data_IF_412907151250
#
_entry.id   IF_412907151250
#
_cell.length_a   1.000
_cell.length_b   1.000
_cell.length_c   1.000
_cell.angle_alpha   90.00
_cell.angle_beta   90.00
_cell.angle_gamma   90.00
#
_symmetry.space_group_name_H-M   'P 1'
#
loop_
_entity.id
_entity.type
_entity.pdbx_description
1 polymer ?
#
# COMPACT_ATOMS: atom_id res chain seq x y z
N UNK A 1 -8.68 3.97 -15.07
CA UNK A 1 -7.95 3.61 -14.28
C UNK A 1 -7.07 4.14 -13.00
N UNK A 2 -6.73 3.49 -12.06
CA UNK A 2 -6.37 4.12 -11.12
C UNK A 2 -4.63 4.01 -11.07
N UNK A 3 -3.77 4.84 -10.86
CA UNK A 3 -2.28 4.80 -11.23
C UNK A 3 -1.18 5.38 -9.62
N UNK A 4 -0.74 4.50 -9.57
CA UNK A 4 0.49 5.56 -9.02
C UNK A 4 1.74 5.62 -10.15
N UNK A 5 2.51 6.84 -9.82
CA UNK A 5 3.47 7.37 -10.36
C UNK A 5 4.74 6.98 -9.18
N UNK A 6 5.91 6.51 -10.08
CA UNK A 6 6.61 6.35 -9.14
C UNK A 6 7.85 7.25 -10.24
N UNK A 7 8.32 8.56 -9.47
CA UNK A 7 9.29 9.42 -10.14
C UNK A 7 10.24 9.38 -9.25
N UNK A 8 11.38 10.07 -9.64
CA UNK A 8 12.92 9.92 -8.90
C UNK A 8 13.35 11.98 -9.43
N UNK A 9 13.87 12.37 -8.83
CA UNK A 9 14.75 13.14 -9.07
C UNK A 9 15.89 13.10 -9.12
N UNK A 10 16.55 13.44 -10.31
CA UNK A 10 17.86 13.63 -10.91
C UNK A 10 18.52 14.83 -10.57
N UNK A 11 19.17 14.76 -9.98
CA UNK A 11 20.21 15.84 -9.63
C UNK A 11 21.45 15.57 -10.50
N UNK A 12 21.04 16.05 -12.14
CA UNK A 12 22.78 16.11 -13.17
C UNK A 12 22.83 17.83 -13.19
N UNK A 13 23.81 17.89 -13.86
CA UNK A 13 24.75 19.63 -13.73
C UNK A 13 23.36 20.03 -14.68
N UNK A 14 22.88 20.86 -13.74
CA UNK A 14 22.32 22.55 -14.08
C UNK A 14 20.85 22.29 -14.18
N UNK A 15 19.69 20.99 -13.84
CA UNK A 15 17.92 21.02 -13.51
C UNK A 15 17.71 20.15 -12.98
N UNK A 16 17.04 20.20 -11.83
CA UNK A 16 16.33 19.36 -10.98
C UNK A 16 15.42 18.46 -11.57
N UNK A 17 15.31 17.72 -12.51
CA UNK A 17 14.30 17.10 -13.41
C UNK A 17 13.91 15.61 -12.78
N UNK A 18 12.31 15.73 -12.91
CA UNK A 18 11.82 14.60 -12.40
C UNK A 18 11.48 13.19 -13.68
N UNK A 19 12.32 12.49 -13.19
CA UNK A 19 12.11 11.19 -13.98
C UNK A 19 11.14 10.38 -13.85
N UNK A 20 10.21 9.68 -14.60
CA UNK A 20 9.10 8.73 -14.34
C UNK A 20 9.91 7.51 -14.68
N UNK A 21 10.26 6.55 -13.68
CA UNK A 21 10.55 5.24 -13.50
C UNK A 21 9.89 4.46 -13.76
N UNK A 22 8.10 4.46 -13.08
CA UNK A 22 7.63 3.20 -13.46
C UNK A 22 5.83 3.95 -13.07
N UNK A 23 4.50 3.35 -13.83
CA UNK A 23 3.74 3.66 -13.44
C UNK A 23 2.96 2.27 -13.26
N UNK A 24 2.46 2.54 -11.80
CA UNK A 24 2.12 1.48 -11.68
C UNK A 24 0.29 1.26 -11.47
N UNK A 25 -0.14 -0.08 -11.89
CA UNK A 25 -1.64 -0.10 -12.41
C UNK A 25 -1.91 -0.17 -11.03
N UNK A 26 -3.07 0.29 -10.32
CA UNK A 26 -3.80 -0.15 -8.92
C UNK A 26 -5.11 -0.49 -9.64
N UNK A 27 -5.90 -1.96 -8.73
CA UNK A 27 -7.05 -1.56 -8.81
C UNK A 27 -8.79 -0.23 -9.03
N UNK A 28 -9.63 -0.66 -9.80
CA UNK A 28 -9.93 0.45 -10.33
C UNK A 28 -10.70 0.73 -9.07
N UNK A 29 -11.52 0.01 -8.60
CA UNK A 29 -12.67 -0.24 -7.77
C UNK A 29 -12.25 1.13 -6.05
N UNK A 30 -11.29 1.20 -6.52
CA UNK A 30 -10.38 2.05 -5.05
C UNK A 30 -10.26 3.08 -4.80
N UNK A 31 -10.54 3.87 -3.58
CA UNK A 31 -9.28 4.74 -3.51
C UNK A 31 -8.52 4.72 -2.29
N UNK A 32 -7.62 4.88 -3.00
CA UNK A 32 -5.77 4.32 -2.03
C UNK A 32 -5.38 5.74 -0.99
N UNK A 33 -5.30 5.55 -0.31
CA UNK A 33 -4.43 6.35 0.64
C UNK A 33 -3.08 5.79 1.52
N UNK A 34 -2.19 6.18 1.24
CA UNK A 34 -0.53 5.69 1.69
C UNK A 34 -0.67 5.75 3.27
N UNK A 35 -0.35 4.74 3.78
CA UNK A 35 -0.37 4.59 5.49
C UNK A 35 1.22 4.88 6.14
N UNK A 36 1.58 4.11 4.97
CA UNK A 36 3.31 3.88 5.67
C UNK A 36 4.32 2.96 4.52
N UNK A 37 5.74 3.44 4.69
CA UNK A 37 6.74 1.94 4.40
C UNK A 37 7.50 1.48 5.12
N UNK A 38 7.73 0.34 5.23
CA UNK A 38 8.54 -0.96 6.01
C UNK A 38 8.86 -1.89 4.82
N UNK A 39 10.02 -2.20 5.19
CA UNK A 39 10.57 -3.29 4.39
C UNK A 39 10.75 -3.56 3.08
N UNK A 40 10.98 -2.53 2.38
CA UNK A 40 10.88 -2.23 0.93
C UNK A 40 9.49 -2.28 0.21
N UNK A 41 8.26 -2.77 1.24
CA UNK A 41 7.12 -1.89 0.59
C UNK A 41 6.36 -0.82 1.23
N UNK A 42 5.58 -0.12 0.39
CA UNK A 42 4.45 0.66 0.53
C UNK A 42 3.18 0.26 1.24
N UNK A 43 2.68 0.56 2.24
CA UNK A 43 1.61 -0.08 2.34
C UNK A 43 0.25 0.75 2.16
N UNK A 44 -0.99 0.41 1.54
CA UNK A 44 -1.56 0.96 0.83
C UNK A 44 -2.98 0.79 1.75
N UNK A 45 -3.89 1.41 1.73
CA UNK A 45 -5.63 1.36 2.38
C UNK A 45 -6.09 2.02 0.90
N UNK A 46 -6.86 0.50 0.86
CA UNK A 46 -8.03 0.58 -0.33
C UNK A 46 -9.57 1.21 0.02
N UNK A 47 -9.96 2.17 -0.13
CA UNK A 47 -11.33 2.12 0.06
C UNK A 47 -12.34 2.12 -1.34
N UNK A 48 -12.99 1.28 -1.18
CA UNK A 48 -14.19 1.08 -2.31
C UNK A 48 -14.76 2.56 -2.92
N UNK A 49 -14.42 2.45 -3.90
CA UNK A 49 -15.16 3.84 -4.60
C UNK A 49 -16.92 3.76 -4.64
N UNK A 50 -17.66 2.95 -4.03
CA UNK A 50 -19.18 2.84 -4.16
C UNK A 50 -19.53 2.40 -2.44
N UNK A 51 -18.12 2.27 -1.59
CA UNK A 51 -18.71 2.86 -0.59
C UNK A 51 -19.61 3.33 -0.12
N UNK A 52 -19.68 4.92 -0.20
CA UNK A 52 -21.05 5.61 0.01
C UNK A 52 -22.07 5.30 -0.32
N UNK A 53 -22.35 4.44 -1.41
CA UNK A 53 -23.76 4.38 -2.01
C UNK A 53 -24.13 2.90 -0.52
N UNK A 54 -23.48 2.41 -0.31
CA UNK A 54 -23.61 1.52 0.68
C UNK A 54 -24.11 1.61 2.10
N UNK A 55 -25.12 0.80 2.27
CA UNK A 55 -25.78 1.10 3.79
C UNK A 55 -24.53 0.68 4.71
N UNK A 56 -24.57 1.51 5.77
CA UNK A 56 -23.82 2.44 6.64
C UNK A 56 -23.15 0.86 7.18
N UNK A 57 -23.91 -0.52 7.45
CA UNK A 57 -23.45 -1.86 7.80
C UNK A 57 -22.32 -2.12 6.69
N UNK A 58 -22.15 -1.81 5.79
CA UNK A 58 -21.45 -2.33 4.80
C UNK A 58 -20.34 -1.60 4.36
N UNK A 59 -20.69 -0.60 4.73
CA UNK A 59 -19.36 0.63 4.72
C UNK A 59 -18.15 0.50 5.18
N UNK A 60 -17.66 -0.87 6.01
CA UNK A 60 -16.73 -0.86 7.05
C UNK A 60 -15.60 -2.02 6.10
N UNK A 61 -15.82 -2.34 5.14
CA UNK A 61 -14.84 -2.81 4.08
C UNK A 61 -13.97 -2.16 3.62
N UNK A 62 -12.45 -2.22 4.10
CA UNK A 62 -11.25 -1.60 3.99
C UNK A 62 -10.40 -2.83 3.42
N UNK A 63 -9.73 -2.52 2.23
CA UNK A 63 -8.68 -3.55 1.81
C UNK A 63 -7.10 -3.08 2.00
N UNK A 64 -6.97 -3.89 2.45
CA UNK A 64 -4.79 -3.74 2.41
C UNK A 64 -4.09 -4.13 1.18
N UNK A 65 -3.23 -3.49 0.89
CA UNK A 65 -2.53 -3.88 0.04
C UNK A 65 -0.76 -3.67 0.64
N UNK A 66 -0.09 -4.69 0.04
CA UNK A 66 1.18 -4.04 0.23
C UNK A 66 1.87 -3.84 -1.36
N UNK A 67 2.36 -2.66 -1.89
CA UNK A 67 3.23 -3.21 -2.94
C UNK A 67 4.78 -2.99 -2.90
N UNK A 68 5.53 -4.17 -3.30
CA UNK A 68 7.05 -3.78 -3.60
C UNK A 68 7.57 -3.14 -3.87
N UNK A 69 8.55 -1.82 -3.99
CA UNK A 69 9.45 -1.29 -4.26
C UNK A 69 10.21 -1.48 -5.27
N UNK A 70 10.30 -2.95 -4.74
CA UNK A 70 11.47 -3.55 -6.07
C UNK A 70 10.86 -4.18 -7.24
N UNK A 71 9.98 -4.85 -7.32
CA UNK A 71 9.22 -5.15 -8.32
C UNK A 71 8.00 -4.54 -8.83
N UNK A 72 7.77 -3.63 -8.05
CA UNK A 72 5.97 -3.01 -8.64
C UNK A 72 5.18 -3.99 -8.17
N UNK A 73 5.29 -5.25 -7.57
CA UNK A 73 4.05 -6.18 -7.74
C UNK A 73 3.22 -5.44 -6.16
N UNK A 74 1.95 -5.36 -6.35
CA UNK A 74 0.75 -5.08 -5.50
C UNK A 74 0.14 -6.54 -5.22
N UNK A 75 0.15 -6.68 -4.09
CA UNK A 75 -0.25 -7.94 -2.93
C UNK A 75 -1.44 -7.51 -1.75
N UNK A 76 -2.59 -8.20 -2.29
CA UNK A 76 -3.73 -8.19 -0.93
C UNK A 76 -4.08 -9.08 -0.37
N UNK A 77 -3.62 -8.68 1.20
CA UNK A 77 -3.96 -9.34 2.01
C UNK A 77 -4.67 -9.33 3.50
N UNK A 78 -5.67 -8.56 3.38
CA UNK A 78 -6.90 -8.21 4.07
C UNK A 78 -7.66 -7.50 4.03
N UNK A 79 -9.07 -8.06 3.80
CA UNK A 79 -10.10 -7.07 3.92
C UNK A 79 -10.87 -7.42 5.27
N UNK A 80 -11.04 -6.17 5.72
CA UNK A 80 -11.26 -6.25 7.42
C UNK A 80 -12.80 -6.10 7.37
N UNK A 81 -13.65 -6.88 7.92
CA UNK A 81 -15.03 -6.53 7.94
C UNK A 81 -15.43 -5.46 9.33
N UNK A 82 -14.72 -4.99 10.22
CA UNK A 82 -15.07 -4.51 11.34
C UNK A 82 -14.39 -2.82 10.81
N UNK A 83 -15.36 -2.20 10.98
CA UNK A 83 -14.80 -1.18 10.89
C UNK A 83 -13.85 0.23 12.36
N UNK A 84 -13.97 -0.78 13.18
CA UNK A 84 -13.51 0.27 14.62
C UNK A 84 -12.22 0.05 15.05
N UNK A 85 -11.92 -0.99 14.71
CA UNK A 85 -10.21 -1.68 15.83
C UNK A 85 -8.67 -1.19 15.18
N UNK A 86 -8.54 -1.15 13.86
CA UNK A 86 -7.74 -1.36 13.22
C UNK A 86 -6.69 -0.24 12.45
N UNK A 87 -6.90 0.80 13.40
CA UNK A 87 -6.28 1.83 13.40
C UNK A 87 -4.99 1.53 14.18
N UNK A 88 -4.47 0.30 15.09
CA UNK A 88 -3.50 0.34 15.91
C UNK A 88 -2.55 -1.01 15.83
N UNK A 89 -3.33 -2.11 14.58
CA UNK A 89 -2.13 -3.18 14.37
C UNK A 89 -1.54 -2.35 13.53
N UNK A 90 0.03 -2.25 14.11
CA UNK A 90 1.08 -1.63 12.89
C UNK A 90 1.21 -3.15 12.04
N UNK A 91 0.72 -3.07 11.37
CA UNK A 91 0.90 -4.11 10.43
C UNK A 91 2.77 -4.47 10.04
N UNK A 92 3.10 -5.82 10.60
CA UNK A 92 4.45 -5.87 10.72
C UNK A 92 5.01 -5.94 9.02
N UNK A 93 5.14 -4.55 8.91
CA UNK A 93 5.25 -4.69 7.46
C UNK A 93 7.25 -4.87 6.95
N UNK A 94 7.38 -6.02 7.85
CA UNK A 94 8.75 -6.92 7.55
C UNK A 94 8.37 -7.84 8.47
N UNK A 95 9.13 -9.10 7.88
CA UNK A 95 9.34 -10.48 8.49
C UNK A 95 9.48 -10.23 9.97
N UNK A 96 8.69 -11.38 10.63
CA UNK A 96 8.76 -11.03 12.27
C UNK A 96 10.11 -11.87 12.54
N UNK A 97 10.98 -11.19 13.30
CA UNK A 97 12.60 -12.28 13.74
C UNK A 97 12.27 -13.69 13.44
N UNK A 98 12.90 -14.52 13.27
CA UNK A 98 12.97 -16.11 12.85
C UNK A 98 12.69 -16.42 14.78
N UNK A 99 12.05 -17.29 14.75
CA UNK A 99 11.47 -17.67 16.29
C UNK A 99 12.68 -18.72 16.30
N UNK A 100 13.45 -19.36 15.76
CA UNK A 100 14.45 -20.17 16.30
C UNK A 100 16.07 -19.35 16.51
N UNK A 101 16.32 -19.64 17.39
CA UNK A 101 18.03 -18.84 18.08
C UNK A 101 18.69 -19.63 16.83
N UNK A 102 19.83 -18.61 16.19
CA UNK A 102 20.86 -18.81 14.99
C UNK A 102 21.63 -20.14 15.43
N UNK A 103 21.22 -21.13 14.40
CA UNK A 103 22.13 -22.40 14.68
C UNK A 103 23.85 -22.23 14.55
N UNK A 104 24.00 -22.45 15.30
CA UNK A 104 25.86 -22.31 15.47
C UNK A 104 26.51 -23.80 14.77
#
# INVERSE_FOLDING_TARGET
MCFLWYTVLQNGQGANQWHSEAIIPLPLNYRYDIIGVAGGYLLLLGTPADKYLLPLRERSNLDWFSLNLETFQLEWFCGTEDDNDIHLARLYAGFPPPLSPPTI
#
